data_IF_450483743724
#
_entry.id   IF_450483743724
#
_cell.length_a   1.000
_cell.length_b   1.000
_cell.length_c   1.000
_cell.angle_alpha   90.00
_cell.angle_beta   90.00
_cell.angle_gamma   90.00
#
_symmetry.space_group_name_H-M   'P 1'
#
loop_
_entity.id
_entity.type
_entity.pdbx_description
1 polymer ?
#
# COMPACT_ATOMS: atom_id res chain seq x y z
N UNK A 1 21.99 0.63 -4.65
CA UNK A 1 20.51 0.58 -4.62
C UNK A 1 20.16 -0.26 -4.13
N UNK A 2 19.62 -0.72 -2.95
CA UNK A 2 18.96 -1.70 -1.87
C UNK A 2 17.90 -2.00 -2.73
N UNK A 3 17.96 -3.29 -3.30
CA UNK A 3 16.40 -3.84 -3.85
C UNK A 3 15.14 -3.60 -2.80
N UNK A 4 14.32 -3.01 -3.09
CA UNK A 4 12.98 -3.06 -1.73
C UNK A 4 12.47 -4.67 -1.66
N UNK A 5 12.30 -4.64 -0.23
CA UNK A 5 11.97 -5.89 -0.48
C UNK A 5 10.00 -6.05 -0.38
N UNK A 6 9.79 -7.17 -0.24
CA UNK A 6 8.47 -7.42 -0.65
C UNK A 6 7.27 -6.62 0.68
N UNK A 7 8.06 -6.25 1.52
CA UNK A 7 7.01 -5.94 2.75
C UNK A 7 7.08 -4.72 2.48
N UNK A 8 8.35 -3.72 2.30
CA UNK A 8 8.51 -2.48 1.89
C UNK A 8 7.86 -1.75 0.73
N UNK A 9 7.60 -2.44 -0.40
CA UNK A 9 6.28 -2.11 -2.04
C UNK A 9 4.96 -2.35 -1.22
N UNK A 10 4.63 -3.38 -0.32
CA UNK A 10 3.35 -3.33 -0.08
C UNK A 10 3.00 -1.82 0.83
N UNK A 11 3.90 -1.62 1.62
CA UNK A 11 3.62 -0.94 2.81
C UNK A 11 3.60 0.69 2.25
N UNK A 12 5.02 0.44 1.01
CA UNK A 12 4.69 1.94 -0.12
C UNK A 12 3.23 2.00 -0.53
N UNK A 13 2.87 0.97 -1.24
CA UNK A 13 1.49 0.95 -1.76
C UNK A 13 0.33 1.66 -0.75
N UNK A 14 0.05 1.08 0.46
CA UNK A 14 -0.53 1.52 1.51
C UNK A 14 -0.29 2.73 1.62
N UNK A 15 1.05 3.27 1.93
CA UNK A 15 0.82 4.40 2.21
C UNK A 15 0.76 5.55 0.96
N UNK A 16 0.91 5.19 0.18
CA UNK A 16 0.42 6.33 -0.80
C UNK A 16 -1.20 6.46 -0.79
N UNK A 17 -1.60 5.25 -0.72
CA UNK A 17 -3.48 5.15 -0.54
C UNK A 17 -3.88 6.57 1.01
N UNK A 18 -3.27 6.21 1.95
CA UNK A 18 -3.52 6.39 3.39
C UNK A 18 -2.92 8.21 3.19
N UNK A 19 -2.02 8.33 2.66
CA UNK A 19 -1.53 9.86 2.84
C UNK A 19 -2.70 10.81 1.31
N UNK A 20 -3.50 10.06 0.60
CA UNK A 20 -4.28 10.85 -0.24
C UNK A 20 -6.36 10.96 0.43
N UNK A 21 -5.57 10.86 1.71
CA UNK A 21 -6.73 11.23 2.14
C UNK A 21 -8.07 9.53 2.57
N UNK A 22 -7.15 8.64 2.15
CA UNK A 22 -7.53 7.45 1.85
C UNK A 22 -8.25 6.96 0.77
N UNK A 23 -8.60 8.03 0.02
CA UNK A 23 -9.12 7.79 -1.18
C UNK A 23 -8.36 7.80 -2.62
N UNK A 24 -8.16 7.21 -3.46
CA UNK A 24 -7.05 7.58 -4.24
C UNK A 24 -7.86 6.52 -5.54
N UNK A 25 -7.72 7.25 -7.08
CA UNK A 25 -8.13 6.53 -8.04
C UNK A 25 -6.53 5.66 -8.47
N UNK A 26 -6.95 4.12 -9.01
CA UNK A 26 -5.90 3.55 -9.51
C UNK A 26 -4.54 3.88 -10.37
N UNK A 27 -5.01 5.02 -11.30
CA UNK A 27 -3.67 5.26 -12.17
C UNK A 27 -2.85 6.03 -11.29
N UNK A 28 -3.24 7.25 -10.63
CA UNK A 28 -2.22 7.78 -9.61
C UNK A 28 -1.72 6.58 -9.00
N UNK A 29 -2.11 5.28 -8.19
CA UNK A 29 -1.67 4.94 -7.19
C UNK A 29 -0.46 4.31 -7.82
N UNK A 30 -0.80 3.71 -9.30
CA UNK A 30 0.29 2.61 -9.93
C UNK A 30 1.81 3.48 -10.23
N UNK A 31 1.50 4.87 -10.74
CA UNK A 31 2.37 5.99 -11.07
C UNK A 31 3.22 6.17 -9.90
N UNK A 32 2.62 6.43 -8.62
CA UNK A 32 3.39 6.64 -7.45
C UNK A 32 3.71 5.23 -6.77
N UNK A 33 3.67 4.39 -7.42
CA UNK A 33 4.49 2.90 -6.47
C UNK A 33 5.74 3.17 -7.03
N UNK A 34 6.36 3.55 -8.09
CA UNK A 34 7.59 2.93 -8.74
C UNK A 34 8.18 2.20 -8.97
N UNK A 35 6.73 1.14 -9.36
CA UNK A 35 7.01 -0.34 -9.52
C UNK A 35 6.14 -0.25 -11.27
N UNK A 36 7.20 -1.18 -12.08
CA UNK A 36 6.07 -1.80 -13.58
C UNK A 36 4.65 -2.41 -13.24
N UNK A 37 4.19 -1.82 -14.47
CA UNK A 37 2.51 -2.00 -14.15
C UNK A 37 2.67 -3.37 -14.01
N UNK A 38 3.18 -4.33 -14.31
CA UNK A 38 3.08 -5.41 -14.05
C UNK A 38 2.87 -6.06 -12.88
N UNK A 39 3.93 -5.55 -12.17
CA UNK A 39 4.31 -6.07 -10.73
C UNK A 39 3.23 -5.43 -9.67
N UNK A 40 3.20 -4.09 -10.24
CA UNK A 40 1.97 -3.17 -9.49
C UNK A 40 0.32 -4.16 -9.58
N UNK A 41 0.33 -4.23 -10.70
CA UNK A 41 -1.20 -5.86 -10.86
C UNK A 41 -0.90 -6.64 -9.59
N UNK A 42 0.19 -7.24 -9.87
CA UNK A 42 0.29 -8.56 -9.04
C UNK A 42 -0.05 -8.16 -7.33
N UNK A 43 0.63 -7.29 -6.85
CA UNK A 43 0.89 -6.30 -5.49
C UNK A 43 -0.57 -6.29 -5.64
N UNK A 44 -1.46 -5.22 -6.56
CA UNK A 44 -2.84 -4.68 -6.36
C UNK A 44 -3.74 -5.81 -5.93
N UNK A 45 -3.72 -6.64 -6.67
CA UNK A 45 -4.92 -8.04 -6.44
C UNK A 45 -4.42 -8.69 -5.42
N UNK A 46 -3.50 -8.72 -4.92
CA UNK A 46 -3.02 -9.47 -3.56
C UNK A 46 -3.12 -8.73 -2.71
N UNK A 47 -3.47 -7.57 -2.43
CA UNK A 47 -3.87 -6.82 -1.20
C UNK A 47 -5.31 -6.90 -1.31
N UNK A 48 -6.14 -6.02 -2.57
CA UNK A 48 -7.39 -6.97 -2.89
C UNK A 48 -8.05 -7.90 -2.24
N UNK A 49 -7.13 -9.09 -2.91
CA UNK A 49 -7.83 -10.48 -2.10
C UNK A 49 -7.52 -10.56 -0.78
N UNK A 50 -6.36 -9.73 -0.36
CA UNK A 50 -6.43 -10.13 1.02
C UNK A 50 -6.86 -8.74 1.88
N UNK A 51 -7.75 -8.89 1.08
CA UNK A 51 -8.62 -7.33 2.50
C UNK A 51 -7.89 -6.13 2.97
N UNK A 52 -6.48 -5.85 1.92
CA UNK A 52 -6.08 -4.38 2.56
C UNK A 52 -6.33 -3.37 2.45
N UNK A 53 -6.78 -3.65 0.96
CA UNK A 53 -7.35 -2.62 0.31
C UNK A 53 -9.23 -2.82 -0.45
N UNK A 54 -9.70 -1.76 -0.68
CA UNK A 54 -11.22 -2.23 -1.48
C UNK A 54 -11.53 -0.71 -2.66
N UNK A 55 -11.92 -1.63 -3.31
CA UNK A 55 -12.63 -0.88 -4.44
C UNK A 55 -13.83 0.08 -4.27
N UNK A 56 -13.99 1.17 -4.04
CA UNK A 56 -15.43 2.21 -4.15
C UNK A 56 -15.57 2.83 -5.20
N UNK A 57 -16.78 2.22 -6.30
CA UNK A 57 -16.98 2.97 -7.19
C UNK A 57 -18.26 4.15 -6.78
N UNK A 58 -18.21 4.83 -7.36
CA UNK A 58 -19.49 5.99 -7.67
C UNK A 58 -19.54 6.76 -8.67
N UNK A 59 -20.10 7.95 -9.11
CA UNK A 59 -20.70 8.46 -10.06
C UNK A 59 -18.96 9.37 -10.64
N UNK A 60 -18.50 9.72 -9.84
CA UNK A 60 -16.94 9.99 -10.31
C UNK A 60 -15.99 9.20 -10.75
N UNK A 61 -15.95 7.90 -10.38
CA UNK A 61 -15.12 6.88 -10.94
C UNK A 61 -14.84 5.56 -10.07
N UNK A 62 -13.92 4.65 -9.80
CA UNK A 62 -13.10 4.15 -8.99
C UNK A 62 -12.24 4.30 -8.13
N UNK A 63 -12.21 4.23 -6.89
CA UNK A 63 -11.52 4.69 -6.17
C UNK A 63 -10.90 3.85 -5.50
N UNK A 64 -9.59 3.90 -4.53
CA UNK A 64 -9.05 2.87 -4.05
C UNK A 64 -8.89 3.79 -2.21
N UNK A 65 -9.38 2.47 -1.05
CA UNK A 65 -9.40 2.86 -0.28
C UNK A 65 -8.82 1.81 0.74
N UNK A 66 -7.78 1.86 1.84
CA UNK A 66 -7.57 0.97 2.92
C UNK A 66 -8.58 0.72 3.52
N UNK A 67 -8.40 -0.79 3.98
CA UNK A 67 -9.19 -1.35 4.83
C UNK A 67 -8.86 -1.45 6.61
N UNK A 68 -9.47 -1.66 7.78
CA UNK A 68 -9.27 -1.58 8.88
C UNK A 68 -7.73 -2.38 8.71
N UNK A 69 -8.32 -3.50 7.79
CA UNK A 69 -6.54 -4.65 7.85
C UNK A 69 -4.89 -4.04 7.19
N UNK A 70 -5.65 -3.03 6.11
CA UNK A 70 -4.43 -2.08 5.84
C UNK A 70 -4.07 -1.03 6.65
N UNK A 71 -4.98 -0.60 7.52
CA UNK A 71 -4.97 0.33 8.68
C UNK A 71 -3.51 -0.46 9.27
N UNK A 72 -4.12 -1.92 10.03
CA UNK A 72 -3.53 -2.41 10.86
C UNK A 72 -1.97 -2.88 10.47
N UNK A 73 -1.93 -2.79 9.08
CA UNK A 73 -0.21 -3.56 8.53
C UNK A 73 0.21 -2.59 8.77
N UNK A 74 -0.19 -0.94 8.58
CA UNK A 74 0.74 -0.03 8.41
C UNK A 74 1.28 0.32 9.82
N UNK A 75 0.51 0.52 10.82
CA UNK A 75 1.13 0.10 12.27
C UNK A 75 2.02 -0.56 12.67
N UNK A 76 1.61 -2.22 11.66
CA UNK A 76 2.31 -2.98 13.09
C UNK A 76 3.73 -3.08 12.20
N UNK A 77 3.73 -2.58 10.88
CA UNK A 77 5.03 -2.31 10.11
C UNK A 77 6.07 -1.57 11.12
N UNK A 78 5.04 -0.62 11.04
CA UNK A 78 6.13 0.88 11.93
C UNK A 78 6.70 0.59 13.50
N UNK A 79 5.78 -0.55 13.87
CA UNK A 79 6.62 -1.18 15.23
C UNK A 79 7.66 -2.11 15.15
N UNK A 80 7.47 -2.76 13.85
CA UNK A 80 8.77 -3.24 13.27
C UNK A 80 9.81 -2.87 13.15
N UNK A 81 10.22 -1.20 12.18
CA UNK A 81 11.38 -0.55 12.42
C UNK A 81 11.01 0.12 13.31
N UNK A 82 10.32 0.61 14.20
CA UNK A 82 11.37 0.99 15.31
C UNK A 82 11.74 0.30 15.99
N UNK A 83 11.44 -0.90 15.88
CA UNK A 83 12.04 -2.14 17.14
C UNK A 83 13.71 -2.53 16.13
N UNK A 84 13.65 -2.56 15.17
CA UNK A 84 15.14 -2.31 14.16
C UNK A 84 16.03 -1.15 14.25
N UNK A 85 15.36 0.04 14.04
CA UNK A 85 16.02 1.36 15.01
C UNK A 85 16.45 1.00 16.20
N UNK A 86 16.01 0.83 17.14
CA UNK A 86 16.20 0.70 18.45
C UNK A 86 17.53 -0.37 18.92
N UNK A 87 17.41 -1.38 18.13
CA UNK A 87 18.65 -2.48 18.47
C UNK A 87 19.82 -2.11 16.95
N UNK A 88 19.70 -1.65 16.27
CA UNK A 88 20.78 -1.44 15.88
C UNK A 88 21.04 -2.18 14.43
N UNK A 89 19.87 -3.27 14.37
CA UNK A 89 19.48 -4.28 13.38
C UNK A 89 19.52 -3.85 11.98
#
# INVERSE_FOLDING_TARGET
MVKRSRLEIIKDILTIVKNHNNLLKPTPLLRQSNISSHRFKEYFNELLNGNFIKEISNKDGNFISLTEKGFKFLDKYEIIISFIDEFEL
#
